data_IF_889308909896
#
_entry.id   IF_889308909896
#
_cell.length_a   1.000
_cell.length_b   1.000
_cell.length_c   1.000
_cell.angle_alpha   90.00
_cell.angle_beta   90.00
_cell.angle_gamma   90.00
#
_symmetry.space_group_name_H-M   'P 1'
#
loop_
_entity.id
_entity.type
_entity.pdbx_description
1 polymer ?
#
# COMPACT_ATOMS: atom_id res chain seq x y z
N UNK A 1 -21.22 7.57 -11.73
CA UNK A 1 -20.49 7.39 -12.30
C UNK A 1 -19.49 7.46 -11.02
N UNK A 2 -18.26 6.63 -11.39
CA UNK A 2 -17.40 6.78 -9.86
C UNK A 2 -15.53 8.01 -11.04
N UNK A 3 -15.42 8.97 -10.09
CA UNK A 3 -14.72 9.47 -10.51
C UNK A 3 -13.11 9.62 -9.78
N UNK A 4 -12.09 9.26 -10.17
CA UNK A 4 -10.84 8.42 -9.44
C UNK A 4 -9.81 9.49 -9.74
N UNK A 5 -9.34 10.27 -8.35
CA UNK A 5 -8.02 11.39 -8.70
C UNK A 5 -7.07 10.40 -7.98
N UNK A 6 -5.57 10.80 -8.33
CA UNK A 6 -4.57 10.59 -7.84
C UNK A 6 -3.34 11.87 -7.45
N UNK A 7 -3.37 11.53 -6.04
CA UNK A 7 -2.47 12.75 -5.52
C UNK A 7 -0.53 12.39 -5.45
N UNK A 8 0.37 12.20 -6.19
CA UNK A 8 1.53 11.83 -5.93
C UNK A 8 2.59 13.10 -5.33
N UNK A 9 2.54 12.54 -3.71
CA UNK A 9 3.28 13.44 -2.77
C UNK A 9 4.49 13.11 -2.60
N UNK A 10 6.13 13.64 -2.55
CA UNK A 10 7.04 13.51 -1.76
C UNK A 10 6.71 13.04 -0.43
N UNK A 11 7.80 12.70 0.19
CA UNK A 11 8.08 12.24 1.71
C UNK A 11 9.29 12.24 2.19
N UNK A 12 9.31 13.16 3.20
CA UNK A 12 11.14 13.51 3.37
C UNK A 12 11.70 12.25 4.22
N UNK A 13 10.59 12.03 5.28
CA UNK A 13 10.60 10.40 6.25
C UNK A 13 9.41 9.94 6.01
N UNK A 14 9.85 8.33 6.43
CA UNK A 14 8.39 7.58 6.90
C UNK A 14 7.53 8.09 7.68
N UNK A 15 7.51 9.42 8.49
CA UNK A 15 6.37 9.79 9.27
C UNK A 15 5.81 11.20 8.68
N UNK A 16 6.30 11.43 7.30
CA UNK A 16 5.87 12.81 6.84
C UNK A 16 4.53 12.89 6.21
N UNK A 17 3.65 13.25 6.67
CA UNK A 17 2.23 13.27 6.18
C UNK A 17 1.98 15.04 5.90
N UNK A 18 2.65 15.54 6.24
CA UNK A 18 2.52 16.96 6.33
C UNK A 18 2.02 17.35 5.27
N UNK A 19 2.35 16.78 3.39
CA UNK A 19 1.54 17.36 2.80
C UNK A 19 0.25 16.94 2.50
N UNK A 20 -0.22 15.45 2.68
CA UNK A 20 -1.52 15.52 2.65
C UNK A 20 -2.20 16.31 4.10
N UNK A 21 -1.79 16.64 4.81
CA UNK A 21 -2.12 17.09 5.98
C UNK A 21 -2.91 18.59 5.28
N UNK A 22 -2.35 19.31 4.57
CA UNK A 22 -1.73 20.73 4.25
C UNK A 22 -2.85 20.52 3.08
N UNK A 23 -2.99 19.30 1.82
CA UNK A 23 -3.70 19.11 1.14
C UNK A 23 -5.50 18.83 1.43
N UNK A 24 -5.52 18.28 2.80
CA UNK A 24 -6.84 18.01 3.03
C UNK A 24 -7.51 19.50 4.10
N UNK A 25 -6.59 20.60 4.50
CA UNK A 25 -7.02 21.64 5.39
C UNK A 25 -7.43 22.69 4.28
N UNK A 26 -6.34 22.69 3.20
CA UNK A 26 -6.90 23.37 1.77
C UNK A 26 -7.97 23.40 1.17
N UNK A 27 -9.07 21.70 1.74
CA UNK A 27 -10.01 20.90 1.03
C UNK A 27 -9.82 21.01 -0.80
N UNK A 28 -8.07 20.35 -0.84
CA UNK A 28 -7.89 20.01 -2.21
C UNK A 28 -8.34 18.35 -2.36
N UNK A 29 -8.31 17.57 -1.42
CA UNK A 29 -8.36 16.35 -0.89
C UNK A 29 -9.17 15.95 0.23
N UNK A 30 -10.20 15.35 0.23
CA UNK A 30 -11.32 15.31 1.00
C UNK A 30 -11.19 13.60 1.58
N UNK A 31 -10.86 13.79 2.76
CA UNK A 31 -10.48 13.02 3.44
C UNK A 31 -11.54 11.64 3.27
N UNK A 32 -12.94 11.94 3.48
CA UNK A 32 -13.85 10.71 2.97
C UNK A 32 -13.80 10.14 1.61
N UNK A 33 -13.26 10.33 0.87
CA UNK A 33 -12.80 10.39 -0.94
C UNK A 33 -11.42 9.51 -0.91
N UNK A 34 -10.57 9.49 0.48
CA UNK A 34 -9.43 8.48 0.19
C UNK A 34 -10.29 7.48 0.32
N UNK A 35 -9.41 6.08 -0.69
CA UNK A 35 -9.70 5.12 -0.72
C UNK A 35 -8.36 4.15 -0.64
N UNK A 36 -7.00 4.32 -1.38
CA UNK A 36 -6.30 3.96 -0.76
C UNK A 36 -5.09 5.10 -0.77
N UNK A 37 -3.69 4.52 0.23
CA UNK A 37 -2.47 5.02 0.23
C UNK A 37 -1.48 3.67 -0.09
N UNK A 38 -0.60 4.19 -1.10
CA UNK A 38 0.54 3.22 -1.51
C UNK A 38 1.58 3.91 -1.46
N UNK A 39 2.74 3.72 -0.83
CA UNK A 39 3.83 4.69 -0.70
C UNK A 39 5.40 3.86 -0.50
N UNK A 40 6.21 4.40 -0.88
CA UNK A 40 7.72 4.37 -1.05
C UNK A 40 8.26 4.66 0.32
N UNK A 41 8.39 4.08 1.49
CA UNK A 41 8.74 4.57 2.42
C UNK A 41 10.41 4.81 3.28
N UNK A 42 10.90 3.92 2.26
CA UNK A 42 12.14 3.43 2.56
C UNK A 42 12.61 2.60 3.79
N UNK A 43 13.67 1.83 3.82
CA UNK A 43 13.96 1.02 5.55
C UNK A 43 13.14 -0.07 5.04
N UNK A 44 13.13 -0.81 6.06
CA UNK A 44 12.99 -2.13 6.85
C UNK A 44 11.30 -1.79 7.30
N UNK A 45 10.93 -3.20 7.84
CA UNK A 45 9.35 -3.47 8.15
C UNK A 45 9.18 -2.19 8.88
N UNK A 46 9.66 -2.01 9.72
CA UNK A 46 9.55 -0.89 10.72
C UNK A 46 8.97 0.11 10.30
N UNK A 47 10.03 0.84 9.42
CA UNK A 47 9.42 1.90 9.06
C UNK A 47 8.61 1.93 8.23
N UNK A 48 7.91 0.92 7.63
CA UNK A 48 6.47 0.53 7.00
C UNK A 48 5.10 0.85 7.83
N UNK A 49 5.83 -0.24 8.89
CA UNK A 49 4.52 -0.12 10.07
C UNK A 49 4.28 1.23 10.73
N UNK A 50 5.56 1.98 11.03
CA UNK A 50 5.58 3.18 11.68
C UNK A 50 4.82 4.91 10.39
N UNK A 51 4.87 4.37 9.06
CA UNK A 51 4.72 5.02 8.13
C UNK A 51 3.06 4.98 8.56
N UNK A 52 2.35 3.72 8.11
CA UNK A 52 0.67 3.90 8.57
C UNK A 52 0.20 4.20 9.51
N UNK A 53 0.87 3.60 10.57
CA UNK A 53 0.81 4.68 11.79
C UNK A 53 0.79 5.78 11.78
N UNK A 54 1.47 6.47 11.41
CA UNK A 54 1.20 8.23 10.61
C UNK A 54 0.20 8.78 10.33
N UNK A 55 0.10 7.92 8.89
CA UNK A 55 -1.34 8.21 8.35
C UNK A 55 -2.40 7.82 8.82
N UNK A 56 -2.95 6.92 9.50
CA UNK A 56 -4.01 6.08 10.07
C UNK A 56 -4.57 7.25 11.83
N UNK A 57 -3.12 7.92 12.37
CA UNK A 57 -3.23 8.61 13.34
C UNK A 57 -3.48 10.18 12.95
N UNK A 58 -2.63 11.02 11.49
CA UNK A 58 -2.91 12.08 10.99
C UNK A 58 -5.01 11.88 10.64
N UNK A 59 -4.92 11.20 9.67
CA UNK A 59 -6.37 10.56 9.39
C UNK A 59 -7.75 10.71 10.20
N UNK A 60 -7.30 9.69 11.58
CA UNK A 60 -7.94 9.54 12.42
C UNK A 60 -8.47 10.66 12.93
N UNK A 61 -7.97 12.21 13.12
CA UNK A 61 -8.05 13.38 13.60
C UNK A 61 -8.74 13.99 12.57
N UNK A 62 -8.00 14.17 11.30
CA UNK A 62 -9.42 14.95 10.30
C UNK A 62 -10.00 14.18 10.07
N UNK A 63 -10.49 13.10 10.33
CA UNK A 63 -12.18 12.33 9.66
C UNK A 63 -13.03 11.84 11.54
N UNK A 64 -12.51 11.95 12.41
CA UNK A 64 -13.12 12.05 13.69
C UNK A 64 -13.78 10.58 13.76
N UNK A 65 -12.71 9.96 13.37
CA UNK A 65 -12.55 8.27 13.44
C UNK A 65 -11.46 7.69 14.40
N UNK A 66 -11.77 6.52 14.95
CA UNK A 66 -11.01 5.97 15.43
C UNK A 66 -10.21 5.48 14.26
N UNK A 67 -8.79 5.20 15.02
CA UNK A 67 -7.57 4.70 13.85
C UNK A 67 -7.92 3.00 13.51
N UNK A 68 -8.48 2.40 14.33
CA UNK A 68 -8.89 1.27 13.91
C UNK A 68 -10.03 1.00 12.56
N UNK A 69 -11.05 2.11 12.67
CA UNK A 69 -12.08 2.68 11.43
C UNK A 69 -11.61 3.20 10.25
N UNK A 70 -10.21 4.08 10.81
CA UNK A 70 -9.00 4.78 9.58
C UNK A 70 -8.44 3.29 8.59
N UNK A 71 -8.32 2.45 9.48
CA UNK A 71 -7.46 1.44 9.31
C UNK A 71 -8.40 0.32 7.89
N UNK A 72 -9.50 0.31 8.52
CA UNK A 72 -10.04 -0.82 7.90
C UNK A 72 -11.15 -0.18 6.76
N UNK A 73 -10.89 0.97 6.85
CA UNK A 73 -11.78 1.87 5.40
C UNK A 73 -10.67 2.31 4.68
N UNK A 74 -9.45 2.04 5.13
CA UNK A 74 -8.52 2.47 3.71
C UNK A 74 -7.18 1.95 3.90
N UNK A 75 -6.92 0.89 3.01
CA UNK A 75 -5.99 0.21 3.09
C UNK A 75 -4.40 0.79 2.31
N UNK A 76 -3.72 0.60 2.98
CA UNK A 76 -2.39 1.19 3.13
C UNK A 76 -1.60 0.11 2.70
N UNK A 77 -0.84 0.49 1.17
CA UNK A 77 0.25 -0.39 1.00
C UNK A 77 1.30 0.51 1.12
N UNK A 78 2.09 0.21 2.42
CA UNK A 78 3.83 0.72 2.45
C UNK A 78 4.86 -0.28 2.13
N UNK A 79 4.92 0.14 1.05
CA UNK A 79 6.36 -0.53 0.57
C UNK A 79 8.24 -0.32 0.98
N UNK A 80 9.03 -0.78 1.00
CA UNK A 80 10.11 -0.33 1.96
C UNK A 80 11.05 -0.86 0.45
N UNK A 81 12.33 -0.91 1.37
CA UNK A 81 13.69 -1.17 0.37
C UNK A 81 13.78 -1.08 -0.62
N UNK A 82 13.52 0.12 -1.53
CA UNK A 82 13.68 0.52 -2.54
C UNK A 82 15.22 0.27 -3.52
N UNK A 83 15.62 -0.06 -2.55
CA UNK A 83 17.64 0.23 -2.49
C UNK A 83 18.16 1.64 -3.63
N UNK A 84 17.08 2.75 -3.23
CA UNK A 84 17.46 3.81 -3.32
C UNK A 84 17.19 4.42 -5.11
N UNK A 85 16.65 3.68 -5.24
CA UNK A 85 16.13 3.19 -7.22
C UNK A 85 14.81 4.25 -6.86
N UNK A 86 14.17 4.71 -6.14
CA UNK A 86 13.36 5.53 -5.86
C UNK A 86 13.07 6.62 -4.77
N UNK A 87 13.19 7.75 -5.25
CA UNK A 87 12.67 8.48 -3.74
C UNK A 87 11.45 8.55 -2.85
N UNK A 88 11.37 8.80 -1.84
CA UNK A 88 10.61 8.51 -0.91
C UNK A 88 8.98 9.27 -1.84
N UNK A 89 7.92 8.63 -1.59
CA UNK A 89 7.04 9.18 -1.97
C UNK A 89 5.48 8.48 -1.43
N UNK A 90 4.53 9.29 -1.45
CA UNK A 90 3.16 8.56 -1.28
C UNK A 90 2.11 9.08 -2.59
N UNK A 91 1.63 7.61 -2.83
CA UNK A 91 0.22 8.31 -3.64
C UNK A 91 -0.68 8.41 -3.05
N UNK A 92 -1.72 8.84 -2.82
CA UNK A 92 -3.07 9.19 -2.13
C UNK A 92 -4.06 8.84 -3.45
N UNK A 93 -5.09 7.86 -3.62
CA UNK A 93 -6.38 7.75 -4.50
C UNK A 93 -7.39 7.94 -3.79
N UNK A 94 -8.29 8.94 -4.07
CA UNK A 94 -9.41 9.37 -3.76
C UNK A 94 -10.40 9.11 -4.81
N UNK A 95 -11.70 8.51 -4.25
CA UNK A 95 -12.98 8.66 -5.59
C UNK A 95 -14.18 8.77 -4.85
N UNK A 96 -14.99 9.63 -5.75
CA UNK A 96 -16.10 9.82 -5.36
C UNK A 96 -17.27 9.48 -6.51
N UNK A 97 -18.62 9.25 -6.23
CA UNK A 97 -19.71 9.52 -7.35
C UNK A 97 -19.91 11.27 -8.14
N UNK A 98 -19.84 11.07 -9.34
CA UNK A 98 -20.29 12.24 -10.10
C UNK A 98 -20.91 11.73 -10.77
N UNK A 99 -22.16 12.89 -11.58
CA UNK A 99 -22.56 12.59 -12.90
C UNK A 99 -21.69 12.25 -13.81
N UNK A 100 -22.91 11.12 -14.69
CA UNK A 100 -21.70 11.12 -15.66
C UNK A 100 -21.63 12.04 -16.92
N UNK A 101 -20.29 12.32 -17.39
CA UNK A 101 -20.36 13.32 -18.41
C UNK A 101 -20.94 12.97 -19.34
N UNK A 102 -21.25 13.84 -20.14
CA UNK A 102 -21.39 13.72 -21.55
C UNK A 102 -20.61 12.77 -22.83
N UNK A 103 -19.34 12.75 -22.15
CA UNK A 103 -18.42 12.49 -23.41
C UNK A 103 -18.09 10.90 -22.81
N UNK A 104 -18.05 9.86 -23.62
CA UNK A 104 -17.85 8.51 -23.18
C UNK A 104 -16.04 8.33 -23.21
N UNK A 105 -15.36 9.27 -22.92
CA UNK A 105 -13.98 8.86 -22.69
C UNK A 105 -13.11 7.90 -21.54
N UNK A 106 -12.55 7.08 -22.33
CA UNK A 106 -12.12 6.07 -20.45
C UNK A 106 -11.36 6.87 -20.13
N UNK A 107 -11.41 6.67 -18.48
CA UNK A 107 -10.79 7.28 -17.39
C UNK A 107 -10.25 6.35 -16.40
N UNK A 108 -9.23 6.69 -15.73
CA UNK A 108 -8.63 6.02 -14.76
C UNK A 108 -10.20 5.26 -13.59
N UNK A 109 -10.18 3.58 -13.67
CA UNK A 109 -11.67 3.19 -12.98
C UNK A 109 -10.26 2.55 -12.01
N UNK A 110 -10.98 2.29 -10.45
CA UNK A 110 -10.19 1.56 -9.09
C UNK A 110 -11.34 1.01 -8.63
N UNK A 111 -10.76 -0.34 -8.04
CA UNK A 111 -11.74 -0.99 -7.90
C UNK A 111 -10.75 -1.66 -6.56
N UNK A 112 -11.31 -1.69 -5.19
CA UNK A 112 -10.60 -2.16 -4.01
C UNK A 112 -11.17 -3.32 -3.70
N UNK A 113 -10.99 -4.30 -2.97
CA UNK A 113 -10.92 -5.37 -2.22
C UNK A 113 -11.06 -5.73 -1.16
N UNK A 114 -11.15 -6.05 -0.08
CA UNK A 114 -10.35 -6.86 1.03
C UNK A 114 -11.09 -8.19 1.51
N UNK A 115 -9.95 -9.46 1.13
CA UNK A 115 -10.85 -10.55 1.25
C UNK A 115 -10.45 -10.72 2.85
N UNK A 116 -10.82 -12.06 3.43
CA UNK A 116 -10.58 -12.65 4.61
C UNK A 116 -9.43 -12.91 4.95
N UNK A 117 -9.30 -12.61 6.29
CA UNK A 117 -7.92 -13.07 6.90
C UNK A 117 -7.57 -14.94 6.52
N UNK A 118 -6.65 -14.66 5.80
CA UNK A 118 -6.18 -16.34 5.37
C UNK A 118 -5.47 -16.91 6.76
N UNK A 119 -5.97 -18.22 6.58
CA UNK A 119 -5.54 -18.82 7.71
C UNK A 119 -4.38 -19.81 7.75
N UNK A 120 -3.38 -19.79 8.77
CA UNK A 120 -1.88 -19.77 8.49
C UNK A 120 -1.31 -21.35 7.27
N UNK A 121 -2.08 -21.72 7.48
CA UNK A 121 -2.02 -23.27 6.50
C UNK A 121 -2.33 -22.75 5.28
N UNK A 122 -3.24 -21.94 4.94
CA UNK A 122 -3.93 -21.38 3.17
C UNK A 122 -2.72 -20.68 3.08
N UNK A 123 -1.43 -20.25 3.60
CA UNK A 123 -0.95 -19.22 2.71
C UNK A 123 0.22 -20.05 1.74
N UNK A 124 0.52 -20.07 0.32
CA UNK A 124 0.97 -20.39 -0.71
C UNK A 124 0.37 -21.77 -1.11
N UNK A 125 -0.79 -21.70 -1.08
CA UNK A 125 -1.77 -22.81 -1.83
C UNK A 125 -2.95 -22.35 -2.45
N UNK A 126 -3.44 -23.28 -3.35
CA UNK A 126 -4.94 -23.10 -4.22
C UNK A 126 -5.63 -21.77 -3.47
N UNK A 127 -5.89 -22.47 -2.26
CA UNK A 127 -7.44 -21.18 -1.57
C UNK A 127 -6.46 -20.03 -1.47
N UNK A 128 -5.40 -19.78 -1.25
CA UNK A 128 -5.11 -18.06 -1.41
C UNK A 128 -4.78 -17.83 -2.84
N UNK A 129 -4.65 -18.58 -4.01
CA UNK A 129 -5.00 -18.31 -5.22
C UNK A 129 -6.34 -17.92 -5.89
N UNK A 130 -7.18 -18.82 -5.13
CA UNK A 130 -8.78 -18.52 -5.34
C UNK A 130 -9.16 -17.71 -4.87
N UNK A 131 -8.66 -17.36 -3.89
CA UNK A 131 -9.45 -16.03 -2.92
C UNK A 131 -8.80 -14.50 -3.37
N UNK A 132 -7.87 -14.76 -4.20
CA UNK A 132 -7.50 -13.18 -5.10
C UNK A 132 -7.98 -12.95 -5.70
N UNK A 133 -8.21 -14.13 -6.88
CA UNK A 133 -8.47 -14.48 -8.07
C UNK A 133 -10.17 -13.76 -7.81
N UNK A 134 -11.08 -14.36 -6.74
CA UNK A 134 -12.42 -13.55 -6.46
C UNK A 134 -12.08 -12.49 -6.33
N UNK A 135 -11.52 -12.04 -5.55
CA UNK A 135 -11.45 -10.49 -5.02
C UNK A 135 -10.92 -9.87 -6.00
N UNK A 136 -10.19 -9.84 -7.14
CA UNK A 136 -9.88 -9.18 -8.16
C UNK A 136 -11.04 -9.01 -9.17
N UNK A 137 -11.96 -10.01 -9.24
CA UNK A 137 -13.26 -9.91 -10.48
C UNK A 137 -14.00 -9.11 -9.42
N UNK A 138 -14.35 -8.74 -8.15
CA UNK A 138 -14.95 -8.22 -7.78
C UNK A 138 -14.71 -7.23 -7.66
N UNK A 139 -13.09 -6.30 -7.68
CA UNK A 139 -12.84 -5.11 -7.71
C UNK A 139 -12.84 -4.73 -9.49
N UNK A 140 -12.68 -5.68 -10.06
CA UNK A 140 -13.19 -5.24 -11.61
C UNK A 140 -14.66 -4.72 -11.96
N UNK A 141 -15.81 -5.80 -11.35
CA UNK A 141 -16.71 -5.01 -10.96
C UNK A 141 -17.29 -4.26 -10.69
N UNK A 142 -16.70 -3.86 -9.16
CA UNK A 142 -16.74 -2.49 -8.42
C UNK A 142 -16.36 -1.22 -9.15
N UNK A 143 -15.26 -1.18 -10.29
CA UNK A 143 -15.10 -0.45 -11.09
C UNK A 143 -15.07 -0.31 -12.45
N UNK A 144 -16.59 -1.21 -12.35
CA UNK A 144 -17.07 -0.92 -13.84
C UNK A 144 -16.49 -1.67 -15.37
N UNK A 145 -15.20 -2.42 -14.60
CA UNK A 145 -14.53 -3.18 -15.74
C UNK A 145 -14.77 -4.36 -16.34
N UNK A 146 -14.99 -4.28 -17.45
CA UNK A 146 -15.71 -5.65 -18.25
C UNK A 146 -15.03 -5.93 -18.77
N UNK A 147 -14.28 -5.87 -19.35
CA UNK A 147 -12.85 -6.49 -20.07
C UNK A 147 -11.91 -6.47 -19.32
N UNK A 148 -11.21 -7.84 -19.55
CA UNK A 148 -10.08 -7.72 -18.68
C UNK A 148 -8.58 -7.13 -19.54
N UNK A 149 -8.67 -6.74 -20.61
CA UNK A 149 -7.96 -5.64 -21.48
C UNK A 149 -7.88 -4.28 -20.90
N UNK A 150 -8.86 -4.08 -20.42
CA UNK A 150 -9.16 -2.51 -19.52
C UNK A 150 -8.21 -2.92 -18.04
N UNK A 151 -7.75 -3.77 -17.60
CA UNK A 151 -6.85 -4.23 -16.36
C UNK A 151 -5.70 -3.85 -16.47
N UNK A 152 -5.34 -2.47 -16.21
CA UNK A 152 -4.11 -2.36 -16.69
C UNK A 152 -2.77 -2.42 -15.30
N UNK A 153 -2.92 -2.74 -13.87
CA UNK A 153 -2.84 -2.75 -12.87
C UNK A 153 -3.32 -3.90 -12.32
N UNK A 154 -2.38 -4.99 -10.95
CA UNK A 154 -3.43 -4.96 -9.74
C UNK A 154 -2.41 -5.16 -8.87
N UNK A 155 -2.61 -4.23 -7.89
CA UNK A 155 -1.37 -4.54 -6.69
C UNK A 155 -2.56 -5.23 -5.45
N UNK A 156 -1.45 -5.97 -5.62
CA UNK A 156 -1.97 -7.33 -4.09
C UNK A 156 -1.61 -7.13 -3.04
N UNK A 157 -1.62 -6.87 -1.82
CA UNK A 157 -1.02 -6.69 -0.69
C UNK A 157 -1.38 -8.16 0.52
N UNK A 158 -0.46 -8.98 -0.03
CA UNK A 158 -0.97 -10.27 1.81
C UNK A 158 -0.77 -9.87 2.70
N UNK A 159 -1.24 -10.31 3.65
CA UNK A 159 -0.58 -10.36 4.96
C UNK A 159 0.48 -10.79 5.60
N UNK A 160 1.29 -10.52 6.12
CA UNK A 160 2.51 -11.54 6.70
C UNK A 160 1.92 -13.03 7.11
N UNK A 161 2.83 -14.14 6.54
CA UNK A 161 2.48 -15.49 6.85
C UNK A 161 2.56 -15.55 8.57
N UNK A 162 2.23 -15.85 9.22
CA UNK A 162 1.93 -15.66 10.82
C UNK A 162 3.27 -16.82 11.12
N UNK A 163 3.67 -17.68 10.38
CA UNK A 163 4.59 -18.34 10.92
C UNK A 163 5.80 -17.95 10.39
N UNK A 164 5.95 -17.15 10.21
CA UNK A 164 7.33 -16.17 9.73
C UNK A 164 7.51 -15.14 10.98
N UNK A 165 6.36 -14.47 11.21
CA UNK A 165 6.25 -13.49 12.50
C UNK A 165 7.15 -13.80 13.73
N UNK A 166 7.81 -14.86 13.59
CA UNK A 166 8.59 -14.54 14.76
C UNK A 166 9.97 -15.67 14.75
N UNK A 167 10.01 -15.55 13.34
CA UNK A 167 11.31 -15.92 12.81
C UNK A 167 12.39 -14.88 12.85
N UNK A 168 13.73 -14.85 13.77
CA UNK A 168 14.26 -13.97 13.07
C UNK A 168 15.33 -14.47 12.00
N UNK A 169 15.88 -13.72 10.86
CA UNK A 169 16.73 -13.94 10.14
C UNK A 169 17.64 -14.15 10.40
N UNK A 170 18.25 -15.73 10.40
CA UNK A 170 19.51 -16.28 10.60
C UNK A 170 20.41 -15.53 10.10
N UNK A 171 21.79 -14.89 11.15
CA UNK A 171 22.91 -14.77 10.58
C UNK A 171 23.10 -15.34 9.36
N UNK A 172 23.12 -14.16 8.21
CA UNK A 172 23.66 -15.32 7.27
C UNK A 172 25.32 -15.69 7.42
N UNK A 173 25.40 -16.93 8.06
CA UNK A 173 27.17 -17.26 8.23
C UNK A 173 28.16 -16.84 6.95
N UNK A 174 27.44 -16.69 5.75
CA UNK A 174 28.59 -16.29 4.19
C UNK A 174 29.21 -15.45 4.51
N UNK A 175 28.22 -14.26 5.16
CA UNK A 175 29.29 -12.89 5.34
C UNK A 175 30.28 -12.93 6.61
N UNK A 176 30.38 -13.65 7.56
CA UNK A 176 31.47 -13.58 8.07
C UNK A 176 32.84 -14.05 7.65
N UNK A 177 32.38 -15.12 6.67
CA UNK A 177 33.87 -15.95 6.18
C UNK A 177 34.72 -14.90 5.11
N UNK A 178 34.10 -13.53 4.45
CA UNK A 178 34.63 -12.40 4.04
C UNK A 178 35.72 -12.25 5.07
N UNK A 179 35.22 -11.67 5.55
CA UNK A 179 36.46 -10.74 6.29
C UNK A 179 37.68 -11.16 6.92
N UNK A 180 37.52 -12.25 7.09
CA UNK A 180 39.15 -13.38 7.72
C UNK A 180 39.77 -13.43 6.20
N UNK A 181 39.80 -12.93 5.19
CA UNK A 181 40.66 -13.12 4.11
C UNK A 181 41.28 -12.00 3.64
N UNK A 182 40.82 -10.86 4.49
CA UNK A 182 41.16 -9.56 3.71
C UNK A 182 42.74 -9.20 4.98
N UNK A 183 43.15 -10.18 5.75
CA UNK A 183 44.14 -9.84 6.69
C UNK A 183 45.82 -10.61 6.57
N UNK A 184 45.86 -10.91 5.45
CA UNK A 184 47.17 -11.40 5.19
C UNK A 184 47.79 -10.75 4.12
N UNK A 185 48.76 -9.84 3.89
CA UNK A 185 50.03 -9.30 3.00
C UNK A 185 50.19 -8.78 4.61
N UNK A 186 51.55 -10.24 4.40
CA UNK A 186 52.75 -9.65 5.25
C UNK A 186 53.89 -8.88 4.56
N UNK A 187 54.26 -8.32 4.86
CA UNK A 187 56.21 -7.56 4.68
C UNK A 187 56.54 -7.60 3.10
#
# INVERSE_FOLDING_TARGET
MMDVNVYRVPMGSPDDVSELEKLIDEGTVNPFEICAIIAQTEGDGYSRGYAALCFELMLSEKMHMSRAEVAARIPMLMIGLTGGLMSPHYTVFTRKEVEAPENSEKRLALGIKITRVLLPEEYGTAVQVKLVAEAVKEAMAEAGITDVADVHCVEVKPQPDPRQAGRRPEPRQDLLQHQHRRGGLQD
#
